data_IF_830386425453
#
_entry.id   IF_830386425453
#
_cell.length_a   1.000
_cell.length_b   1.000
_cell.length_c   1.000
_cell.angle_alpha   90.00
_cell.angle_beta   90.00
_cell.angle_gamma   90.00
#
_symmetry.space_group_name_H-M   'P 1'
#
loop_
_entity.id
_entity.type
_entity.pdbx_description
1 polymer ?
#
# COMPACT_ATOMS: atom_id res chain seq x y z
N UNK A 1 -36.29 14.57 -7.05
CA UNK A 1 -35.38 14.36 -5.48
C UNK A 1 -35.01 12.97 -5.52
N UNK A 2 -35.59 11.60 -5.23
CA UNK A 2 -35.13 10.38 -5.27
C UNK A 2 -34.04 9.84 -6.63
N UNK A 3 -34.07 10.49 -7.12
CA UNK A 3 -33.54 10.33 -8.61
C UNK A 3 -32.09 10.66 -8.53
N UNK A 4 -31.98 11.94 -7.73
CA UNK A 4 -30.62 12.83 -7.57
C UNK A 4 -29.81 12.08 -5.97
N UNK A 5 -31.05 11.65 -5.71
CA UNK A 5 -30.71 11.25 -4.24
C UNK A 5 -29.86 9.74 -4.36
N UNK A 6 -30.48 8.56 -5.56
CA UNK A 6 -29.73 7.52 -6.08
C UNK A 6 -28.50 7.59 -6.91
N UNK A 7 -28.17 8.53 -7.44
CA UNK A 7 -27.11 9.72 -8.43
C UNK A 7 -26.11 9.63 -7.48
N UNK A 8 -26.53 10.64 -6.51
CA UNK A 8 -25.31 10.89 -5.03
C UNK A 8 -24.80 9.22 -4.19
N UNK A 9 -25.74 8.47 -4.12
CA UNK A 9 -25.71 7.31 -3.85
C UNK A 9 -24.26 6.26 -4.27
N UNK A 10 -24.42 6.22 -5.82
CA UNK A 10 -23.74 5.67 -6.70
C UNK A 10 -22.21 6.58 -6.53
N UNK A 11 -21.94 7.34 -6.82
CA UNK A 11 -20.75 8.28 -6.68
C UNK A 11 -20.23 8.31 -5.19
N UNK A 12 -20.58 7.96 -4.23
CA UNK A 12 -20.19 7.27 -3.32
C UNK A 12 -19.50 6.27 -2.86
N UNK A 13 -20.54 5.23 -3.05
CA UNK A 13 -19.52 3.69 -3.46
C UNK A 13 -18.41 3.94 -4.16
N UNK A 14 -18.31 4.67 -5.52
CA UNK A 14 -17.09 4.04 -6.06
C UNK A 14 -15.60 4.49 -5.53
N UNK A 15 -15.91 6.02 -4.93
CA UNK A 15 -14.83 6.70 -4.12
C UNK A 15 -14.28 5.22 -3.07
N UNK A 16 -14.67 4.70 -2.23
CA UNK A 16 -13.91 3.89 -1.33
C UNK A 16 -13.56 2.75 -1.30
N UNK A 17 -13.07 2.44 -3.06
CA UNK A 17 -12.91 1.16 -3.81
C UNK A 17 -11.44 0.84 -3.85
N UNK A 18 -10.23 1.93 -3.91
CA UNK A 18 -9.60 1.89 -4.53
C UNK A 18 -8.28 0.99 -2.98
N UNK A 19 -8.53 -0.21 -3.04
CA UNK A 19 -7.57 -1.05 -2.05
C UNK A 19 -6.60 -1.41 -2.82
N UNK A 20 -4.91 -1.35 -2.76
CA UNK A 20 -4.33 -1.10 -3.32
C UNK A 20 -4.14 -2.92 -2.89
N UNK A 21 -3.57 -4.08 -3.94
CA UNK A 21 -3.62 -5.38 -3.39
C UNK A 21 -1.73 -4.93 -3.49
N UNK A 22 -1.56 -6.53 -2.50
CA UNK A 22 0.35 -6.79 -3.18
C UNK A 22 0.06 -7.08 -4.40
N UNK A 23 1.21 -6.83 -5.64
CA UNK A 23 1.63 -7.44 -6.43
C UNK A 23 2.56 -9.44 -5.96
N UNK A 24 2.42 -9.99 -7.43
CA UNK A 24 3.10 -11.34 -6.64
C UNK A 24 5.08 -11.30 -6.14
N UNK A 25 4.98 -9.90 -6.35
CA UNK A 25 6.66 -9.61 -5.99
C UNK A 25 6.28 -9.30 -4.20
N UNK A 26 5.19 -8.52 -4.43
CA UNK A 26 5.44 -8.30 -3.02
C UNK A 26 4.72 -8.70 -1.72
N UNK A 27 4.11 -9.77 -2.51
CA UNK A 27 4.02 -11.32 -2.28
C UNK A 27 4.44 -11.67 -1.71
N UNK A 28 5.82 -12.15 -2.12
CA UNK A 28 6.79 -13.03 -2.34
C UNK A 28 7.34 -12.55 -1.37
N UNK A 29 7.89 -11.10 -1.31
CA UNK A 29 8.46 -11.08 -0.21
C UNK A 29 8.00 -10.59 1.22
N UNK A 30 6.57 -10.43 1.29
CA UNK A 30 6.00 -10.97 2.50
C UNK A 30 6.23 -12.61 3.24
N UNK A 31 5.76 -13.20 2.57
CA UNK A 31 6.03 -14.58 2.33
C UNK A 31 7.46 -14.88 3.00
N UNK A 32 8.63 -14.70 2.10
CA UNK A 32 9.81 -14.65 2.74
C UNK A 32 10.35 -13.93 4.28
N UNK A 33 9.78 -12.79 4.73
CA UNK A 33 9.56 -12.15 5.97
C UNK A 33 8.44 -12.92 6.91
N UNK A 34 7.82 -13.20 6.95
CA UNK A 34 6.95 -14.18 7.64
C UNK A 34 7.41 -15.64 7.89
N UNK A 35 8.31 -16.37 6.94
CA UNK A 35 9.12 -17.59 6.92
C UNK A 35 10.03 -17.24 7.93
N UNK A 36 10.97 -15.98 8.16
CA UNK A 36 12.19 -15.79 8.85
C UNK A 36 10.76 -15.36 10.60
N UNK A 37 10.11 -14.76 10.25
CA UNK A 37 9.52 -14.54 11.95
C UNK A 37 9.17 -15.86 12.17
N UNK A 38 8.74 -16.55 11.67
CA UNK A 38 8.34 -17.96 11.68
C UNK A 38 9.49 -19.15 12.46
N UNK A 39 10.62 -18.79 11.54
CA UNK A 39 11.83 -19.56 11.96
C UNK A 39 12.10 -18.94 13.58
N UNK A 40 12.01 -17.65 13.47
CA UNK A 40 12.15 -17.49 15.42
C UNK A 40 10.85 -17.59 16.49
N UNK A 41 10.24 -18.13 16.09
CA UNK A 41 8.93 -18.11 16.92
C UNK A 41 8.13 -16.71 17.01
N UNK A 42 8.15 -15.96 15.88
CA UNK A 42 7.44 -15.14 16.18
C UNK A 42 6.18 -14.95 15.68
N UNK A 43 5.34 -14.36 16.19
CA UNK A 43 4.03 -14.58 15.59
C UNK A 43 3.66 -13.60 14.22
N UNK A 44 2.58 -14.25 13.18
CA UNK A 44 2.89 -13.51 12.23
C UNK A 44 2.28 -11.70 11.85
N UNK A 45 2.33 -11.63 10.98
CA UNK A 45 2.25 -9.78 10.87
C UNK A 45 1.22 -9.58 9.80
N UNK A 46 -0.17 -9.23 10.51
CA UNK A 46 -1.28 -9.31 9.12
C UNK A 46 -0.78 -7.97 8.00
N UNK A 47 -1.39 -8.32 7.04
CA UNK A 47 -1.32 -6.98 5.71
C UNK A 47 -2.26 -6.22 6.48
N UNK A 48 -1.51 -4.61 6.13
CA UNK A 48 -2.24 -3.77 6.32
C UNK A 48 -2.66 -3.33 5.19
N UNK A 49 -3.28 -3.05 4.42
CA UNK A 49 -3.94 -2.06 3.16
C UNK A 49 -3.45 -0.43 3.30
N UNK A 50 -3.41 0.23 4.28
CA UNK A 50 -2.99 1.25 4.63
C UNK A 50 -1.55 0.84 4.15
N UNK A 51 -0.59 0.42 4.91
CA UNK A 51 0.87 0.44 5.13
C UNK A 51 1.05 0.00 3.61
N UNK A 52 0.41 -0.75 2.96
CA UNK A 52 1.05 -1.38 1.04
C UNK A 52 0.99 0.09 0.62
N UNK A 53 -0.21 0.67 0.87
CA UNK A 53 -0.33 1.92 0.13
C UNK A 53 0.49 3.02 0.47
N UNK A 54 1.03 3.41 1.32
CA UNK A 54 2.21 3.94 1.92
C UNK A 54 3.57 3.56 0.95
N UNK A 55 3.83 2.27 1.47
CA UNK A 55 4.99 1.90 0.86
C UNK A 55 4.97 2.26 -0.86
N UNK A 56 3.83 1.84 -1.25
CA UNK A 56 3.84 1.53 -2.85
C UNK A 56 4.11 3.56 -3.32
N UNK A 57 3.35 3.84 -2.72
CA UNK A 57 3.52 5.76 -2.81
C UNK A 57 4.50 5.54 -2.74
N UNK A 58 5.12 5.85 -1.89
CA UNK A 58 6.51 6.22 -1.58
C UNK A 58 7.68 5.09 -2.52
N UNK A 59 7.70 4.51 -3.07
CA UNK A 59 8.59 3.78 -3.66
C UNK A 59 8.55 4.74 -5.37
N UNK A 60 7.18 4.64 -5.72
CA UNK A 60 6.73 5.19 -7.05
C UNK A 60 7.17 6.94 -7.43
N UNK A 61 7.06 7.90 -5.59
CA UNK A 61 7.49 8.99 -5.86
C UNK A 61 8.90 8.99 -5.53
N UNK A 62 9.64 8.15 -5.36
CA UNK A 62 11.29 7.66 -5.03
C UNK A 62 11.49 7.97 -6.62
N UNK A 63 10.84 6.95 -7.59
CA UNK A 63 11.21 6.15 -8.65
C UNK A 63 10.85 7.88 -9.34
N UNK A 64 10.13 8.44 -9.07
CA UNK A 64 9.58 9.35 -10.31
C UNK A 64 10.55 10.64 -9.88
N UNK A 65 10.60 11.09 -8.64
CA UNK A 65 11.12 12.66 -8.26
C UNK A 65 12.67 12.65 -7.93
N UNK A 66 13.37 11.57 -7.75
CA UNK A 66 14.79 11.09 -7.04
C UNK A 66 15.30 12.07 -6.21
N UNK A 67 14.81 12.33 -5.10
CA UNK A 67 15.42 12.87 -3.76
C UNK A 67 16.48 12.67 -3.07
N UNK A 68 16.78 11.18 -3.93
CA UNK A 68 17.87 10.47 -3.29
C UNK A 68 19.29 10.49 -4.30
N UNK A 69 19.15 11.68 -5.40
CA UNK A 69 20.55 11.84 -5.87
C UNK A 69 21.29 13.09 -5.64
N UNK A 70 20.69 13.69 -4.31
CA UNK A 70 21.55 14.88 -3.30
C UNK A 70 22.50 14.27 -2.48
N UNK A 71 23.39 14.96 -2.15
CA UNK A 71 23.80 14.19 -0.63
C UNK A 71 23.56 14.32 0.28
N UNK A 72 23.68 13.08 0.70
CA UNK A 72 22.40 12.08 1.44
C UNK A 72 21.80 13.53 2.57
N UNK A 73 20.88 13.43 2.61
CA UNK A 73 19.53 14.00 3.23
C UNK A 73 18.72 13.28 3.62
N UNK A 74 18.49 12.95 4.66
CA UNK A 74 17.55 12.24 5.68
C UNK A 74 16.25 11.71 5.07
N UNK A 75 15.81 11.94 3.71
CA UNK A 75 14.60 12.12 2.90
C UNK A 75 14.81 10.73 3.11
N UNK A 76 13.75 9.70 3.57
CA UNK A 76 13.33 8.90 3.41
C UNK A 76 12.60 8.81 1.94
#
# INVERSE_FOLDING_TARGET
MKQYLLLALFFVITVTSYSQNLTDEETKLYNLIMEYWKANGLPNIPISPSLTIVAQTHVKDLQNNHPDNEPCNMHS
#
